data_IF_971641238997
#
_entry.id   IF_971641238997
#
_cell.length_a   1.000
_cell.length_b   1.000
_cell.length_c   1.000
_cell.angle_alpha   90.00
_cell.angle_beta   90.00
_cell.angle_gamma   90.00
#
_symmetry.space_group_name_H-M   'P 1'
#
loop_
_entity.id
_entity.type
_entity.pdbx_description
1 polymer ?
#
# COMPACT_ATOMS: atom_id res chain seq x y z
N UNK A 1 17.38 -17.00 -5.76
CA UNK A 1 17.34 -18.23 -6.46
C UNK A 1 18.15 -18.79 -7.78
N UNK A 2 18.30 -20.26 -7.78
CA UNK A 2 19.37 -20.68 -9.23
C UNK A 2 17.81 -21.42 -9.79
N UNK A 3 16.73 -20.88 -10.21
CA UNK A 3 15.70 -20.42 -10.95
C UNK A 3 14.89 -22.00 -10.77
N UNK A 4 15.41 -23.18 -9.93
CA UNK A 4 14.09 -24.16 -9.40
C UNK A 4 13.20 -24.15 -8.40
N UNK A 5 13.10 -22.46 -8.46
CA UNK A 5 11.98 -21.87 -7.34
C UNK A 5 11.99 -21.83 -5.83
N UNK A 6 12.98 -22.72 -5.46
CA UNK A 6 13.59 -22.39 -3.94
C UNK A 6 14.15 -21.18 -3.59
N UNK A 7 14.52 -20.48 -2.62
CA UNK A 7 15.27 -19.86 -1.53
C UNK A 7 16.51 -20.45 -1.21
N UNK A 8 17.62 -19.83 -2.06
CA UNK A 8 18.91 -20.57 -1.26
C UNK A 8 19.83 -19.31 -0.70
N UNK A 9 19.38 -18.60 -0.13
CA UNK A 9 19.88 -17.40 0.66
C UNK A 9 18.65 -16.83 1.26
N UNK A 10 18.60 -16.50 2.94
CA UNK A 10 17.96 -15.55 3.58
C UNK A 10 18.85 -14.33 4.06
N UNK A 11 18.37 -13.81 3.78
CA UNK A 11 19.07 -12.32 4.54
C UNK A 11 17.94 -11.20 5.12
N UNK A 12 18.34 -11.05 6.21
CA UNK A 12 17.30 -9.44 6.75
C UNK A 12 17.76 -8.63 6.50
N UNK A 13 16.96 -7.59 6.27
CA UNK A 13 17.75 -6.46 5.61
C UNK A 13 17.20 -5.07 6.34
N UNK A 14 16.32 -5.65 7.67
CA UNK A 14 16.09 -4.31 8.82
C UNK A 14 15.24 -5.62 9.70
N UNK A 15 15.36 -5.20 11.23
CA UNK A 15 14.82 -5.58 12.00
C UNK A 15 14.32 -4.96 13.48
N UNK A 16 13.88 -5.06 14.69
CA UNK A 16 13.65 -4.34 15.78
C UNK A 16 12.17 -3.67 15.96
N UNK A 17 11.21 -4.38 15.05
CA UNK A 17 9.70 -4.31 14.88
C UNK A 17 9.39 -4.90 16.04
N UNK A 18 7.82 -4.17 16.59
CA UNK A 18 7.55 -4.98 17.97
C UNK A 18 8.00 -4.53 19.00
N UNK A 19 8.07 -3.41 19.66
CA UNK A 19 8.19 -2.79 20.85
C UNK A 19 7.39 -3.65 22.00
N UNK A 20 5.95 -3.18 21.53
CA UNK A 20 5.27 -3.60 22.39
C UNK A 20 4.70 -5.48 22.02
N UNK A 21 3.97 -5.98 22.77
CA UNK A 21 3.21 -7.13 22.39
C UNK A 21 2.22 -6.82 21.36
N UNK A 22 2.23 -7.39 20.43
CA UNK A 22 1.69 -7.52 18.93
C UNK A 22 -0.14 -7.90 19.21
N UNK A 23 -0.97 -7.57 19.01
CA UNK A 23 -2.34 -8.21 18.77
C UNK A 23 -3.17 -7.81 17.40
N UNK A 24 -3.88 -8.78 17.24
CA UNK A 24 -4.59 -8.45 15.62
C UNK A 24 -4.32 -7.62 14.30
N UNK A 25 -2.65 -8.15 14.00
CA UNK A 25 -2.14 -7.93 13.03
C UNK A 25 -1.27 -6.23 12.50
N UNK A 26 -1.42 -6.07 13.76
CA UNK A 26 -0.17 -4.75 14.39
C UNK A 26 1.29 -5.04 13.75
N UNK A 27 1.48 -5.57 13.09
CA UNK A 27 2.92 -6.57 12.61
C UNK A 27 3.02 -5.91 11.24
N UNK A 28 4.23 -6.07 11.30
CA UNK A 28 4.94 -5.59 9.71
C UNK A 28 3.94 -5.92 8.77
N UNK A 29 3.60 -5.28 7.65
CA UNK A 29 2.26 -5.51 6.81
C UNK A 29 2.66 -4.42 5.38
N UNK A 30 2.43 -4.59 4.08
CA UNK A 30 2.37 -3.54 3.21
C UNK A 30 3.67 -3.52 2.44
N UNK A 31 4.29 -4.71 2.44
CA UNK A 31 6.00 -4.78 1.49
C UNK A 31 5.79 -4.04 0.17
N UNK A 32 6.13 -3.00 -0.15
CA UNK A 32 6.03 -3.04 -1.97
C UNK A 32 7.05 -2.06 -2.07
N UNK A 33 7.67 -2.06 -3.22
CA UNK A 33 8.96 -1.77 -4.31
C UNK A 33 8.28 -0.38 -4.58
N UNK A 34 8.39 0.65 -4.38
CA UNK A 34 8.38 2.19 -4.42
C UNK A 34 8.80 2.52 -5.93
N UNK A 35 8.35 3.60 -6.42
CA UNK A 35 8.34 4.29 -8.26
C UNK A 35 10.26 4.41 -7.92
N UNK A 36 10.85 4.67 -6.77
CA UNK A 36 12.09 5.44 -6.38
C UNK A 36 13.25 3.89 -6.49
N UNK A 37 12.46 3.05 -6.43
CA UNK A 37 13.53 1.75 -6.23
C UNK A 37 13.62 1.28 -5.21
N UNK A 38 13.21 1.98 -4.44
CA UNK A 38 12.81 1.70 -2.60
C UNK A 38 12.26 0.37 -2.09
N UNK A 39 12.02 -0.04 -1.39
CA UNK A 39 11.32 -1.17 -0.70
C UNK A 39 10.68 -0.44 0.36
N UNK A 40 9.43 -0.25 0.75
CA UNK A 40 8.63 0.21 1.29
C UNK A 40 7.55 -0.39 2.27
N UNK A 41 7.68 -0.81 3.50
CA UNK A 41 6.84 -1.58 4.40
C UNK A 41 6.13 -0.69 5.62
N UNK A 42 5.47 -0.69 6.39
CA UNK A 42 4.59 -0.36 7.66
C UNK A 42 4.67 -1.15 8.39
N UNK A 43 4.56 -1.03 10.23
CA UNK A 43 4.56 -1.37 11.69
C UNK A 43 3.41 -0.51 12.06
N UNK A 44 2.55 -1.49 13.08
CA UNK A 44 1.39 -0.50 13.33
C UNK A 44 1.71 0.00 15.02
N UNK A 45 0.89 0.47 15.76
CA UNK A 45 1.47 0.75 17.07
C UNK A 45 2.15 0.20 17.57
N UNK A 46 2.04 -1.06 18.02
CA UNK A 46 3.10 -1.90 18.85
C UNK A 46 4.57 -1.25 18.60
N UNK A 47 5.02 -0.46 17.25
CA UNK A 47 5.97 0.33 17.75
C UNK A 47 6.94 -0.53 17.22
N UNK A 48 8.29 0.36 16.91
CA UNK A 48 9.60 0.34 16.72
C UNK A 48 11.01 0.25 17.17
N UNK A 49 11.65 -0.43 17.18
CA UNK A 49 13.00 0.38 18.01
C UNK A 49 13.92 -0.57 17.01
N UNK A 50 14.49 0.60 15.55
CA UNK A 50 15.23 -0.30 15.01
C UNK A 50 17.06 0.51 14.98
N UNK A 51 17.16 -0.19 14.73
CA UNK A 51 18.83 -0.29 14.04
C UNK A 51 19.16 -0.75 12.58
N UNK A 52 19.57 0.96 11.74
CA UNK A 52 19.48 0.40 10.56
C UNK A 52 21.09 0.00 10.25
N UNK A 53 21.38 -0.28 9.11
CA UNK A 53 22.61 -0.78 8.48
C UNK A 53 24.11 -0.18 9.02
N UNK A 54 23.34 1.19 8.88
CA UNK A 54 24.52 2.80 9.41
C UNK A 54 24.72 2.78 10.66
N UNK A 55 24.38 1.93 11.59
CA UNK A 55 24.24 2.01 13.14
C UNK A 55 23.37 3.16 13.79
N UNK A 56 22.78 3.72 12.30
CA UNK A 56 21.36 5.19 13.07
C UNK A 56 20.40 3.88 13.68
N UNK A 57 19.52 4.78 14.90
CA UNK A 57 18.40 4.61 15.78
C UNK A 57 17.51 4.97 15.57
N UNK A 58 16.30 3.86 15.32
CA UNK A 58 14.82 4.74 15.05
C UNK A 58 14.00 4.29 16.05
N UNK A 59 13.34 5.03 16.95
CA UNK A 59 12.90 4.71 18.04
C UNK A 59 11.10 5.28 17.98
N UNK A 60 10.32 4.45 18.31
CA UNK A 60 8.72 5.02 17.78
C UNK A 60 7.83 3.81 18.66
N UNK A 61 7.86 3.65 19.96
CA UNK A 61 7.96 2.41 20.78
C UNK A 61 5.47 2.64 20.72
N UNK A 62 4.93 3.69 20.26
CA UNK A 62 3.80 4.43 20.61
C UNK A 62 2.98 4.26 19.32
N UNK A 63 3.54 4.41 18.06
CA UNK A 63 3.05 4.61 17.20
C UNK A 63 3.57 3.46 15.90
N UNK A 64 2.79 3.66 15.15
CA UNK A 64 3.14 2.80 13.36
C UNK A 64 3.74 3.91 12.68
N UNK A 65 4.93 3.89 12.02
CA UNK A 65 5.53 3.90 10.82
C UNK A 65 5.02 3.30 9.19
N UNK A 66 5.74 4.42 8.59
CA UNK A 66 5.81 3.72 7.02
C UNK A 66 7.76 3.83 7.08
N UNK A 67 8.72 3.16 7.03
CA UNK A 67 9.90 3.00 6.71
C UNK A 67 10.13 2.74 4.94
N UNK A 68 11.50 3.08 4.69
CA UNK A 68 12.15 2.29 3.70
C UNK A 68 13.69 2.55 3.33
N UNK A 69 14.01 1.59 2.83
CA UNK A 69 15.38 1.92 2.84
C UNK A 69 15.43 1.17 0.96
N UNK A 70 17.06 0.86 0.39
CA UNK A 70 17.06 0.28 -0.36
C UNK A 70 17.07 -1.58 -0.92
N UNK A 71 17.07 -2.16 -1.71
CA UNK A 71 16.90 -3.36 -1.30
C UNK A 71 18.02 -4.16 -1.11
N UNK A 72 19.14 -3.61 -0.76
CA UNK A 72 20.50 -4.20 0.34
C UNK A 72 20.35 -3.71 2.04
N UNK A 73 19.00 -2.48 2.31
CA UNK A 73 19.32 -2.29 3.55
C UNK A 73 19.93 -1.05 3.94
N UNK A 74 20.59 -0.58 2.96
CA UNK A 74 21.28 0.25 2.93
C UNK A 74 19.82 1.95 3.03
N UNK A 75 20.53 3.23 3.37
CA UNK A 75 19.90 4.34 3.12
C UNK A 75 18.34 4.13 3.81
N UNK A 76 18.13 3.70 5.30
CA UNK A 76 17.07 3.06 5.75
C UNK A 76 16.36 4.46 6.56
N UNK A 77 15.73 4.91 6.50
CA UNK A 77 14.64 6.22 6.54
C UNK A 77 13.09 5.66 6.96
N UNK A 78 12.89 7.01 8.10
CA UNK A 78 11.63 7.03 8.21
C UNK A 78 10.52 8.13 7.02
N UNK A 79 9.66 6.98 6.30
CA UNK A 79 8.60 7.91 5.78
C UNK A 79 8.09 8.95 6.35
N UNK A 80 7.36 8.20 6.87
CA UNK A 80 6.14 8.73 7.63
C UNK A 80 5.81 7.86 9.10
N UNK A 81 5.18 8.59 9.91
CA UNK A 81 4.53 8.67 11.20
C UNK A 81 3.65 8.73 12.16
N UNK A 82 3.06 8.35 13.45
CA UNK A 82 1.72 8.53 14.02
C UNK A 82 0.87 7.79 13.52
N UNK A 83 1.30 6.88 12.68
CA UNK A 83 -0.22 5.58 12.14
C UNK A 83 -0.69 5.15 13.60
N UNK A 84 -1.96 4.28 13.24
CA UNK A 84 -2.04 3.61 14.44
C UNK A 84 -1.97 2.13 13.70
N UNK A 85 -2.34 2.00 12.55
CA UNK A 85 -2.04 0.19 12.04
C UNK A 85 -2.62 0.76 10.58
N UNK A 86 -1.31 0.87 9.87
CA UNK A 86 -1.24 0.86 8.65
C UNK A 86 -1.16 -0.68 7.67
N UNK A 87 -1.90 -1.43 7.38
CA UNK A 87 -1.77 -2.72 7.10
C UNK A 87 -1.47 -2.81 5.70
N UNK A 88 -1.79 -2.14 4.58
CA UNK A 88 -1.29 -1.69 3.37
C UNK A 88 -1.46 -0.56 3.08
N UNK A 89 -0.67 0.28 1.93
CA UNK A 89 -0.83 0.96 1.01
C UNK A 89 -0.16 1.21 -0.43
N UNK A 90 -0.68 2.06 -1.16
CA UNK A 90 -0.54 1.20 -2.65
C UNK A 90 0.34 2.91 -3.09
N UNK A 91 1.12 2.69 -4.13
CA UNK A 91 1.57 3.57 -5.15
C UNK A 91 0.22 4.40 -6.27
N UNK A 92 0.13 4.95 -6.66
CA UNK A 92 -1.20 5.53 -7.76
C UNK A 92 -0.10 5.50 -9.01
N UNK A 93 -0.55 6.39 -9.93
CA UNK A 93 0.26 6.18 -11.38
C UNK A 93 1.18 7.53 -11.43
N UNK A 94 1.31 8.13 -10.37
CA UNK A 94 1.93 9.62 -9.83
C UNK A 94 3.10 9.05 -9.12
N UNK A 95 2.76 8.35 -8.79
CA UNK A 95 3.87 7.64 -6.99
C UNK A 95 3.95 8.41 -5.98
N UNK A 96 2.29 8.55 -5.86
CA UNK A 96 1.51 8.97 -4.91
C UNK A 96 1.13 7.82 -3.83
N UNK A 97 1.25 7.78 -2.54
CA UNK A 97 1.07 6.57 -1.33
C UNK A 97 -0.23 7.59 -0.79
N UNK A 98 -1.17 6.31 -1.17
CA UNK A 98 -2.86 6.45 -0.57
C UNK A 98 -2.61 5.02 0.41
N UNK A 99 -3.41 5.17 1.66
CA UNK A 99 -3.96 4.19 2.47
C UNK A 99 -4.90 4.51 3.36
N UNK A 100 -5.49 3.52 3.61
CA UNK A 100 -6.33 3.50 4.44
C UNK A 100 -6.18 3.69 6.31
N UNK A 101 -6.02 4.35 7.18
CA UNK A 101 -5.02 4.19 8.70
C UNK A 101 -6.15 3.57 9.54
N UNK A 102 -6.16 2.68 10.13
CA UNK A 102 -7.14 1.76 11.00
C UNK A 102 -7.51 2.59 12.17
N UNK A 103 -8.39 2.58 12.39
CA UNK A 103 -8.84 3.87 14.17
C UNK A 103 -8.49 2.78 15.13
N UNK A 104 -9.08 3.76 16.44
CA UNK A 104 -8.70 3.10 18.11
C UNK A 104 -10.14 1.81 18.31
N UNK A 105 -11.12 1.80 17.69
CA UNK A 105 -11.66 1.37 17.81
C UNK A 105 -13.10 1.66 19.06
N UNK A 106 -12.39 2.81 18.98
CA UNK A 106 -13.45 4.01 19.94
C UNK A 106 -14.82 3.95 19.55
N UNK A 107 -15.96 4.25 19.84
CA UNK A 107 -17.43 4.44 19.45
C UNK A 107 -17.46 6.20 18.94
N UNK A 108 -17.69 5.71 17.55
CA UNK A 108 -17.87 7.48 17.09
C UNK A 108 -16.45 7.72 16.11
N UNK A 109 -15.27 7.17 15.97
CA UNK A 109 -14.45 6.94 15.59
C UNK A 109 -14.51 6.07 14.25
N UNK A 110 -13.57 6.76 13.25
CA UNK A 110 -13.44 5.65 11.99
C UNK A 110 -11.95 5.79 11.12
N UNK A 111 -12.33 4.81 10.39
CA UNK A 111 -10.58 5.11 9.48
C UNK A 111 -10.61 6.09 8.81
N UNK A 112 -9.53 6.68 8.45
CA UNK A 112 -8.96 7.36 7.55
C UNK A 112 -8.46 7.09 6.47
N UNK A 113 -8.40 7.68 5.22
CA UNK A 113 -8.49 7.54 3.67
C UNK A 113 -7.05 8.56 4.15
N UNK A 114 -6.02 8.48 3.81
CA UNK A 114 -4.96 9.22 3.61
C UNK A 114 -3.89 9.50 2.81
N UNK A 115 -3.80 10.41 2.30
CA UNK A 115 -2.64 10.61 1.06
C UNK A 115 -0.98 11.13 2.28
N UNK A 116 -0.75 10.22 1.86
CA UNK A 116 0.71 10.37 2.61
C UNK A 116 1.69 10.46 2.08
N UNK A 117 2.76 11.87 2.56
CA UNK A 117 3.55 12.25 1.89
C UNK A 117 5.03 12.14 2.70
N UNK A 118 6.24 11.99 2.29
CA UNK A 118 7.42 11.98 3.21
C UNK A 118 7.35 13.24 4.30
N UNK A 119 7.52 12.61 5.61
CA UNK A 119 7.28 13.48 6.76
C UNK A 119 6.01 13.44 7.37
N UNK A 120 5.08 13.30 6.78
CA UNK A 120 3.72 12.56 7.36
C UNK A 120 3.38 12.46 8.79
N UNK A 121 3.22 13.03 9.73
CA UNK A 121 2.56 12.40 11.40
C UNK A 121 0.90 12.39 10.88
N UNK A 122 0.28 11.42 11.37
CA UNK A 122 -0.65 11.16 11.04
C UNK A 122 -1.36 11.26 12.61
N UNK A 123 -0.28 11.57 13.78
CA UNK A 123 -0.68 12.34 15.19
C UNK A 123 -0.67 10.73 16.05
N UNK A 124 -1.14 9.95 16.05
CA UNK A 124 -0.89 8.71 16.79
C UNK A 124 0.27 8.32 18.02
N UNK A 125 0.03 8.56 18.94
CA UNK A 125 1.01 8.59 20.12
C UNK A 125 0.36 7.17 21.11
N UNK A 126 -0.36 6.62 20.56
CA UNK A 126 -0.63 5.84 22.39
C UNK A 126 -0.63 4.31 22.19
N UNK A 127 -0.16 3.67 22.95
CA UNK A 127 -0.32 1.97 22.86
C UNK A 127 -1.56 1.21 23.12
N UNK A 128 -2.70 2.44 22.72
CA UNK A 128 -3.83 2.06 23.08
C UNK A 128 -4.57 0.35 22.81
N UNK A 129 -3.78 -0.26 21.70
CA UNK A 129 -4.75 -1.51 21.48
C UNK A 129 -4.04 -2.55 22.30
N UNK A 130 -2.68 -2.46 23.39
CA UNK A 130 -1.97 -2.80 23.70
C UNK A 130 -3.01 -2.94 25.31
N UNK A 131 -3.11 -1.68 26.05
CA UNK A 131 -3.80 -1.15 27.36
C UNK A 131 -5.41 -1.81 27.65
N UNK A 132 -5.98 -1.61 25.95
CA UNK A 132 -7.21 -2.32 25.63
C UNK A 132 -7.46 -3.77 25.85
N UNK A 133 -6.54 -4.56 25.93
CA UNK A 133 -6.42 -5.78 26.65
C UNK A 133 -5.73 -6.31 27.84
N UNK A 134 -4.71 -5.57 28.09
CA UNK A 134 -3.95 -5.84 29.39
C UNK A 134 -4.62 -5.50 30.70
N UNK A 135 -4.89 -4.08 30.37
CA UNK A 135 -5.98 -3.18 31.48
C UNK A 135 -6.80 -2.25 31.21
N UNK A 136 -7.68 -2.71 30.48
CA UNK A 136 -8.81 -1.93 30.24
C UNK A 136 -9.58 -1.32 30.95
N UNK A 137 -9.55 -1.45 32.90
CA UNK A 137 -10.04 -0.32 33.43
C UNK A 137 -9.07 0.52 33.75
N UNK A 138 -8.27 1.05 33.50
CA UNK A 138 -7.28 1.99 33.62
C UNK A 138 -6.37 2.35 32.36
N UNK A 139 -7.13 2.02 31.19
CA UNK A 139 -6.55 2.03 29.79
C UNK A 139 -7.63 3.20 29.32
N UNK A 140 -7.80 4.53 30.11
CA UNK A 140 -8.72 5.38 29.54
C UNK A 140 -7.89 6.97 29.28
N UNK A 141 -6.78 6.71 28.91
CA UNK A 141 -5.53 7.80 28.11
C UNK A 141 -5.78 7.67 26.55
N UNK A 142 -7.13 8.45 26.41
CA UNK A 142 -7.65 8.42 25.12
C UNK A 142 -7.34 9.83 24.64
N UNK A 143 -6.18 10.51 24.39
CA UNK A 143 -6.39 11.64 23.75
C UNK A 143 -6.42 11.64 22.26
N UNK A 144 -5.94 10.92 21.66
CA UNK A 144 -6.45 10.82 19.82
C UNK A 144 -7.81 10.99 20.12
N UNK A 145 -8.64 9.92 20.40
CA UNK A 145 -10.08 9.65 20.55
C UNK A 145 -11.08 11.01 21.26
N UNK A 146 -10.58 11.13 22.43
CA UNK A 146 -11.23 11.93 23.03
C UNK A 146 -11.06 13.61 22.84
N UNK A 147 -9.86 13.89 22.39
CA UNK A 147 -10.07 15.13 21.60
C UNK A 147 -10.24 15.24 19.79
N UNK A 148 -10.59 14.07 19.15
CA UNK A 148 -10.99 13.82 18.25
C UNK A 148 -9.54 14.24 17.06
N UNK A 149 -8.78 14.25 17.32
CA UNK A 149 -7.85 14.49 16.23
C UNK A 149 -7.65 13.21 15.07
N UNK A 150 -8.52 12.87 14.63
CA UNK A 150 -8.95 12.24 13.76
C UNK A 150 -10.15 12.88 12.90
N UNK A 151 -10.48 13.97 13.25
CA UNK A 151 -11.36 15.10 12.48
C UNK A 151 -10.80 16.33 12.64
N UNK A 152 -10.87 16.79 11.49
CA UNK A 152 -10.68 18.22 11.24
C UNK A 152 -11.14 19.42 11.82
N UNK A 153 -10.86 20.15 13.07
CA UNK A 153 -11.83 21.03 13.73
C UNK A 153 -12.63 21.73 13.11
N UNK A 154 -12.02 22.50 12.03
CA UNK A 154 -12.86 23.59 11.42
C UNK A 154 -11.99 23.22 9.81
N UNK A 155 -12.97 23.87 9.00
CA UNK A 155 -12.36 24.11 7.19
C UNK A 155 -11.89 24.69 7.21
N UNK A 156 -10.45 24.45 6.64
CA UNK A 156 -8.95 25.41 6.33
C UNK A 156 -7.98 25.09 7.76
N UNK A 157 -8.38 24.52 8.43
CA UNK A 157 -7.47 23.68 9.73
C UNK A 157 -5.91 23.88 9.21
N UNK A 158 -4.92 24.97 9.26
CA UNK A 158 -3.48 24.23 9.10
C UNK A 158 -3.15 23.56 10.37
N UNK A 159 -3.20 22.52 10.14
CA UNK A 159 -2.87 21.30 11.05
C UNK A 159 -1.60 20.74 11.27
N UNK A 160 -0.71 20.92 12.28
CA UNK A 160 -0.15 20.28 12.39
C UNK A 160 -0.12 18.30 12.15
N UNK A 161 -1.10 18.11 11.97
CA UNK A 161 -2.06 16.79 11.60
C UNK A 161 -2.34 16.78 10.22
N UNK A 162 -2.17 15.74 9.25
CA UNK A 162 -2.64 16.52 7.85
C UNK A 162 -3.88 15.46 8.09
N UNK A 163 -4.55 16.71 7.59
CA UNK A 163 -6.63 15.93 7.69
C UNK A 163 -6.61 14.78 6.30
N UNK A 164 -7.13 13.90 7.03
CA UNK A 164 -7.72 12.51 6.25
C UNK A 164 -8.22 13.39 4.24
N UNK A 165 -8.23 12.47 3.79
CA UNK A 165 -9.45 12.65 2.34
C UNK A 165 -10.78 12.61 2.84
N UNK A 166 -10.82 11.52 3.32
CA UNK A 166 -12.17 11.56 4.51
C UNK A 166 -12.14 10.70 4.97
N UNK A 167 -13.24 10.13 6.09
CA UNK A 167 -13.38 9.03 6.87
C UNK A 167 -13.72 7.39 5.97
N UNK A 168 -13.61 6.64 6.19
CA UNK A 168 -13.57 5.37 5.82
C UNK A 168 -14.68 3.83 5.64
N UNK A 169 -14.08 3.35 5.36
CA UNK A 169 -14.70 2.16 5.76
C UNK A 169 -13.78 1.11 7.04
N UNK A 170 -14.09 0.50 7.69
CA UNK A 170 -13.96 -0.48 8.87
C UNK A 170 -12.99 -1.20 8.66
N UNK A 171 -12.13 -1.87 9.43
CA UNK A 171 -11.20 -3.02 9.09
C UNK A 171 -10.23 -3.04 7.85
N UNK A 172 -9.58 -2.08 7.57
CA UNK A 172 -8.83 -2.25 6.08
C UNK A 172 -8.13 -3.21 6.23
N UNK A 173 -7.52 -3.70 5.42
CA UNK A 173 -6.89 -4.89 5.43
C UNK A 173 -5.81 -4.72 4.26
N UNK A 174 -6.43 -5.01 2.85
CA UNK A 174 -5.97 -5.50 1.49
C UNK A 174 -6.00 -3.96 0.50
N UNK A 175 -5.25 -3.30 -0.19
CA UNK A 175 -5.28 -2.48 -0.90
C UNK A 175 -4.45 -2.54 -1.85
N UNK A 176 -5.00 -2.06 -3.41
CA UNK A 176 -4.25 -2.54 -4.71
C UNK A 176 -4.79 -1.17 -5.67
N UNK A 177 -4.04 -0.68 -6.64
CA UNK A 177 -4.74 0.43 -7.42
C UNK A 177 -4.34 -0.44 -9.27
N UNK A 178 -5.92 -0.11 -9.56
CA UNK A 178 -5.54 -0.70 -11.11
C UNK A 178 -4.10 -0.02 -11.64
N UNK A 179 -3.54 -1.12 -12.14
CA UNK A 179 -1.92 -0.98 -12.79
C UNK A 179 -2.30 -0.05 -14.51
N UNK A 180 -3.53 -0.08 -14.86
CA UNK A 180 -3.43 0.94 -15.95
C UNK A 180 -4.06 -0.57 -17.14
N UNK A 181 -3.83 -1.58 -16.68
CA UNK A 181 -4.27 -2.50 -17.88
C UNK A 181 -5.78 -3.53 -17.28
N UNK A 182 -5.42 -3.67 -15.86
CA UNK A 182 -6.43 -4.85 -15.22
C UNK A 182 -7.73 -5.22 -15.19
N UNK A 183 -8.46 -5.96 -15.58
CA UNK A 183 -10.07 -5.87 -15.70
C UNK A 183 -9.87 -5.32 -17.08
N UNK A 184 -11.41 -4.38 -16.85
CA UNK A 184 -11.63 -3.62 -18.02
C UNK A 184 -11.33 -2.41 -17.82
N UNK A 185 -11.78 -1.39 -18.83
CA UNK A 185 -11.84 0.30 -19.07
C UNK A 185 -12.51 1.01 -17.54
N UNK A 186 -13.94 -0.33 -17.70
CA UNK A 186 -14.02 1.08 -16.22
C UNK A 186 -13.47 0.81 -15.13
N UNK A 187 -12.38 -0.26 -14.93
CA UNK A 187 -11.65 -0.27 -13.87
C UNK A 187 -10.66 0.97 -13.62
N UNK A 188 -10.14 1.42 -14.71
CA UNK A 188 -9.22 2.17 -14.89
C UNK A 188 -8.97 3.32 -13.61
N UNK A 189 -8.02 3.51 -13.31
CA UNK A 189 -7.28 4.57 -12.06
C UNK A 189 -8.67 4.27 -11.27
N UNK A 190 -8.69 3.26 -10.35
CA UNK A 190 -9.49 2.58 -9.24
C UNK A 190 -8.44 2.46 -8.36
N UNK A 191 -8.80 2.75 -7.20
CA UNK A 191 -8.22 1.70 -6.34
C UNK A 191 -9.23 0.49 -5.24
N UNK A 192 -9.04 -0.16 -4.60
CA UNK A 192 -9.74 -1.46 -4.49
C UNK A 192 -8.89 -1.41 -2.87
N UNK A 193 -10.04 -1.87 -2.00
CA UNK A 193 -9.97 -1.85 -0.62
C UNK A 193 -10.51 -2.81 -0.33
N UNK A 194 -10.04 -3.52 0.74
CA UNK A 194 -10.70 -5.08 1.79
C UNK A 194 -11.04 -4.26 2.70
N UNK A 195 -12.29 -4.61 2.91
CA UNK A 195 -13.13 -4.00 4.08
C UNK A 195 -13.25 -5.46 5.35
N UNK A 196 -12.18 -5.99 6.02
CA UNK A 196 -12.18 -7.01 7.26
C UNK A 196 -13.25 -6.66 8.89
N UNK A 197 -14.15 -7.36 8.40
CA UNK A 197 -14.61 -7.18 10.33
C UNK A 197 -15.03 -8.54 10.72
N UNK A 198 -14.47 -9.53 10.21
CA UNK A 198 -14.30 -11.02 10.90
C UNK A 198 -15.35 -11.84 10.12
N UNK A 199 -16.41 -11.31 9.26
CA UNK A 199 -17.76 -11.69 8.67
C UNK A 199 -17.90 -11.68 7.41
N UNK A 200 -17.90 -12.82 6.87
CA UNK A 200 -18.12 -12.78 5.02
C UNK A 200 -19.03 -11.62 4.77
N UNK A 201 -20.44 -11.74 5.26
CA UNK A 201 -21.73 -11.05 4.99
C UNK A 201 -20.91 -9.60 5.01
N UNK A 202 -20.31 -9.47 5.96
CA UNK A 202 -20.16 -7.53 6.18
C UNK A 202 -18.49 -7.59 5.71
N UNK A 203 -18.01 -8.39 5.13
CA UNK A 203 -16.16 -7.82 4.54
C UNK A 203 -16.35 -7.55 2.98
N UNK A 204 -16.88 -6.62 2.06
CA UNK A 204 -16.57 -6.43 1.21
C UNK A 204 -15.51 -6.02 0.47
N UNK A 205 -15.12 -6.14 -0.76
CA UNK A 205 -14.19 -5.58 -1.62
C UNK A 205 -14.36 -4.12 -1.91
N UNK A 206 -14.16 -3.11 -1.94
CA UNK A 206 -14.61 -1.63 -2.35
C UNK A 206 -14.14 -1.08 -3.53
N UNK A 207 -14.66 -0.75 -4.43
CA UNK A 207 -13.76 0.29 -5.48
C UNK A 207 -13.98 1.83 -5.66
N UNK A 208 -12.80 2.59 -5.13
CA UNK A 208 -12.82 3.75 -5.22
C UNK A 208 -11.86 4.60 -5.92
N UNK A 209 -12.42 5.78 -6.26
CA UNK A 209 -11.56 6.66 -7.13
C UNK A 209 -11.55 8.17 -6.51
N UNK A 210 -10.01 8.50 -6.57
CA UNK A 210 -9.46 10.09 -6.42
C UNK A 210 -9.33 10.94 -7.53
N UNK A 211 -9.60 12.28 -6.89
CA UNK A 211 -9.52 12.90 -8.06
C UNK A 211 -8.24 13.92 -7.65
N UNK A 212 -7.16 14.38 -8.06
CA UNK A 212 -6.20 15.46 -7.42
C UNK A 212 -7.65 16.78 -7.25
N UNK A 213 -7.08 17.43 -5.79
CA UNK A 213 -7.32 18.71 -5.47
C UNK A 213 -6.25 19.58 -4.67
N UNK A 214 -5.83 20.39 -5.43
CA UNK A 214 -4.17 21.18 -4.74
C UNK A 214 -3.49 19.99 -4.61
N UNK A 215 -2.41 19.90 -3.57
CA UNK A 215 -1.47 19.09 -2.88
C UNK A 215 -1.75 18.03 -2.74
N UNK A 216 -3.15 17.48 -2.69
CA UNK A 216 -3.86 16.07 -2.41
C UNK A 216 -4.78 15.94 -2.99
N UNK A 217 -5.98 15.03 -2.70
CA UNK A 217 -7.22 14.43 -3.51
C UNK A 217 -8.18 15.05 -2.40
N UNK A 218 -9.50 14.73 -3.34
CA UNK A 218 -10.89 15.03 -2.76
C UNK A 218 -11.19 12.88 -3.45
N UNK A 219 -11.98 12.74 -2.90
CA UNK A 219 -12.97 11.40 -2.97
C UNK A 219 -13.85 11.92 -3.94
N UNK A 220 -14.08 10.77 -5.19
CA UNK A 220 -14.79 11.07 -6.28
C UNK A 220 -16.02 10.10 -6.31
N UNK A 221 -15.71 9.02 -6.14
CA UNK A 221 -16.87 7.90 -5.96
C UNK A 221 -15.94 6.91 -5.69
N UNK A 222 -17.25 6.15 -5.33
CA UNK A 222 -16.91 4.34 -5.10
C UNK A 222 -17.81 3.58 -5.24
N UNK A 223 -17.60 2.04 -5.20
CA UNK A 223 -19.02 1.04 -5.59
C UNK A 223 -18.16 -0.24 -4.84
N UNK A 224 -19.25 -1.23 -4.26
CA UNK A 224 -18.93 -2.48 -4.02
C UNK A 224 -18.66 -3.41 -4.72
N UNK A 225 -17.36 -3.99 -5.11
CA UNK A 225 -17.11 -5.00 -6.53
C UNK A 225 -17.67 -6.40 -5.59
N UNK A 226 -17.37 -6.81 -4.63
CA UNK A 226 -17.81 -8.19 -3.91
C UNK A 226 -18.41 -8.45 -2.63
N UNK A 227 -19.12 -8.93 -2.00
CA UNK A 227 -19.17 -9.57 -1.07
C UNK A 227 -19.32 -10.72 -0.50
N UNK A 228 -19.55 -11.86 0.47
CA UNK A 228 -19.48 -12.84 0.48
C UNK A 228 -18.67 -13.80 0.91
N UNK A 229 -17.17 -13.22 0.70
CA UNK A 229 -16.05 -13.77 1.33
C UNK A 229 -15.72 -12.98 2.56
N UNK A 230 -14.32 -13.55 3.00
CA UNK A 230 -13.72 -12.73 4.25
C UNK A 230 -12.60 -12.76 3.39
N UNK A 231 -12.29 -11.58 2.64
CA UNK A 231 -10.68 -10.90 2.09
C UNK A 231 -10.17 -10.77 3.00
N UNK A 232 -8.41 -10.30 2.74
CA UNK A 232 -7.40 -10.03 3.82
C UNK A 232 -6.16 -9.28 2.96
N UNK A 233 -5.86 -9.87 1.95
CA UNK A 233 -5.40 -8.91 0.68
C UNK A 233 -5.77 -9.35 -0.97
N UNK A 234 -5.08 -8.27 -1.25
CA UNK A 234 -5.43 -8.39 -2.83
C UNK A 234 -4.35 -7.78 -3.57
N UNK A 235 -4.62 -8.25 -4.86
CA UNK A 235 -3.12 -7.98 -5.85
C UNK A 235 -3.66 -8.32 -7.63
N UNK A 236 -3.08 -7.45 -7.90
CA UNK A 236 -3.32 -7.53 -9.42
C UNK A 236 -2.33 -8.41 -10.20
N UNK A 237 -2.78 -9.41 -10.68
CA UNK A 237 -1.72 -10.46 -11.56
C UNK A 237 -1.25 -10.32 -12.55
N UNK A 238 -0.13 -10.93 -13.32
CA UNK A 238 -0.03 -10.03 -14.77
C UNK A 238 -0.70 -10.64 -15.87
N UNK A 239 -1.54 -11.32 -15.33
CA UNK A 239 -3.28 -11.63 -16.82
C UNK A 239 -3.75 -10.51 -16.71
N UNK A 240 -3.63 -9.49 -15.44
CA UNK A 240 -4.59 -8.48 -15.29
C UNK A 240 -5.82 -9.09 -14.29
N UNK A 241 -6.42 -10.11 -13.80
CA UNK A 241 -7.33 -10.42 -12.79
C UNK A 241 -6.68 -10.06 -11.61
N UNK A 242 -7.99 -9.71 -10.61
CA UNK A 242 -7.84 -9.40 -9.20
C UNK A 242 -7.84 -10.86 -8.05
N UNK A 243 -6.60 -11.07 -8.09
CA UNK A 243 -6.28 -12.37 -6.49
C UNK A 243 -6.56 -11.77 -5.06
N UNK A 244 -7.03 -12.63 -4.78
CA UNK A 244 -7.88 -12.15 -3.77
C UNK A 244 -7.74 -13.33 -2.30
N UNK A 245 -6.85 -13.33 -1.49
CA UNK A 245 -6.94 -13.86 -0.02
C UNK A 245 -7.99 -13.75 0.52
N UNK A 246 -8.62 -15.14 0.96
CA UNK A 246 -9.68 -15.34 1.80
C UNK A 246 -9.54 -15.74 3.01
N UNK A 247 -10.10 -15.60 4.54
CA UNK A 247 -9.99 -15.96 5.60
C UNK A 247 -11.03 -16.72 6.03
N UNK A 248 -11.95 -16.93 4.94
CA UNK A 248 -12.84 -17.84 4.90
C UNK A 248 -13.89 -17.16 6.20
N UNK A 249 -13.85 -17.12 7.31
CA UNK A 249 -14.49 -16.92 8.78
C UNK A 249 -13.87 -16.67 9.57
N UNK A 250 -14.53 -15.84 10.82
CA UNK A 250 -14.24 -15.45 12.19
C UNK A 250 -12.51 -14.40 12.07
N UNK A 251 -12.39 -14.77 13.60
CA UNK A 251 -10.98 -13.79 13.59
C UNK A 251 -9.93 -14.69 13.99
N UNK A 252 -10.27 -16.11 14.19
CA UNK A 252 -9.24 -17.22 14.51
C UNK A 252 -8.45 -17.30 13.35
N UNK A 253 -7.23 -17.86 13.77
CA UNK A 253 -6.50 -18.91 12.88
C UNK A 253 -6.60 -20.37 12.59
N UNK A 254 -6.73 -20.98 11.62
CA UNK A 254 -7.60 -22.37 11.33
C UNK A 254 -7.01 -23.13 10.56
N UNK A 255 -5.88 -22.86 10.38
CA UNK A 255 -4.66 -23.33 9.38
C UNK A 255 -5.80 -23.99 7.94
N UNK A 256 -6.37 -22.56 7.66
CA UNK A 256 -6.96 -22.96 6.25
C UNK A 256 -7.13 -21.60 5.78
N UNK A 257 -7.53 -21.43 4.07
CA UNK A 257 -7.35 -20.39 3.64
C UNK A 257 -7.81 -20.29 2.23
N UNK A 258 -7.82 -19.52 1.28
CA UNK A 258 -8.10 -20.11 -0.25
C UNK A 258 -7.59 -18.57 -1.02
N UNK A 259 -7.37 -18.88 -1.78
CA UNK A 259 -7.03 -17.53 -3.67
C UNK A 259 -8.41 -17.81 -4.68
N UNK A 260 -8.71 -16.53 -4.17
CA UNK A 260 -10.02 -16.47 -5.53
C UNK A 260 -9.11 -15.77 -6.75
N UNK A 261 -8.92 -16.13 -7.81
CA UNK A 261 -9.22 -15.14 -8.89
C UNK A 261 -10.54 -14.81 -9.61
N UNK A 262 -11.02 -13.60 -9.24
CA UNK A 262 -11.48 -12.37 -9.88
C UNK A 262 -11.64 -11.52 -10.95
N UNK A 263 -12.66 -11.81 -11.93
CA UNK A 263 -12.26 -10.76 -13.28
C UNK A 263 -13.49 -10.85 -14.21
N UNK A 264 -13.20 -10.06 -15.29
CA UNK A 264 -14.46 -9.69 -15.71
C UNK A 264 -14.80 -10.47 -16.78
N UNK A 265 -16.41 -10.22 -17.41
CA UNK A 265 -16.54 -11.45 -18.12
C UNK A 265 -16.17 -11.22 -19.64
N UNK A 266 -16.09 -12.01 -20.59
CA UNK A 266 -15.77 -11.57 -22.00
C UNK A 266 -16.49 -10.62 -22.81
N UNK A 267 -17.58 -10.46 -22.37
CA UNK A 267 -18.16 -9.20 -22.85
C UNK A 267 -17.99 -7.85 -21.87
N UNK A 268 -16.96 -8.03 -20.90
CA UNK A 268 -16.91 -6.37 -20.74
C UNK A 268 -15.39 -6.28 -20.31
N UNK A 269 -14.56 -7.58 -21.13
CA UNK A 269 -13.19 -7.57 -21.29
C UNK A 269 -12.60 -6.77 -22.43
N UNK A 270 -12.70 -5.31 -22.89
CA UNK A 270 -12.79 -4.30 -23.72
C UNK A 270 -10.90 -4.30 -23.73
N UNK A 271 -10.52 -4.92 -23.10
CA UNK A 271 -9.15 -4.85 -22.74
C UNK A 271 -7.73 -6.06 -23.07
N UNK A 272 -8.52 -7.51 -23.35
CA UNK A 272 -8.13 -8.21 -23.67
C UNK A 272 -6.84 -8.71 -23.84
N UNK A 273 -6.49 -7.58 -25.77
CA UNK A 273 -5.84 -7.51 -25.76
C UNK A 273 -4.26 -6.96 -25.60
N UNK A 274 -4.47 -5.99 -24.90
CA UNK A 274 -3.68 -5.41 -23.84
C UNK A 274 -3.20 -5.85 -22.72
N UNK A 275 -4.58 -6.75 -22.16
CA UNK A 275 -3.59 -7.90 -20.80
C UNK A 275 -2.63 -9.02 -21.37
N UNK A 276 -3.08 -9.94 -22.18
CA UNK A 276 -2.42 -10.32 -22.77
C UNK A 276 -0.48 -10.10 -23.19
N UNK A 277 -0.88 -8.64 -23.97
CA UNK A 277 0.42 -8.52 -23.90
C UNK A 277 1.29 -7.79 -22.89
N UNK A 278 0.55 -7.30 -21.61
CA UNK A 278 1.15 -7.33 -20.21
C UNK A 278 1.75 -8.32 -20.11
N UNK A 279 0.74 -9.49 -19.65
CA UNK A 279 1.10 -10.53 -19.69
C UNK A 279 2.60 -11.55 -20.16
N UNK A 280 2.32 -10.91 -21.17
CA UNK A 280 3.43 -11.50 -22.32
C UNK A 280 4.70 -10.40 -22.01
N UNK A 281 4.97 -8.88 -21.41
CA UNK A 281 5.58 -8.05 -21.39
C UNK A 281 6.02 -8.39 -19.78
N UNK A 282 5.54 -8.74 -18.70
CA UNK A 282 5.53 -9.02 -17.61
C UNK A 282 6.54 -10.16 -17.42
N UNK A 283 6.81 -11.28 -17.97
CA UNK A 283 7.53 -12.39 -18.39
C UNK A 283 9.14 -12.31 -19.05
N UNK A 284 8.89 -10.93 -19.82
CA UNK A 284 10.61 -10.45 -20.63
C UNK A 284 11.61 -10.18 -19.51
N UNK A 285 12.80 -10.89 -20.23
CA UNK A 285 14.05 -10.12 -19.53
C UNK A 285 14.28 -8.91 -19.95
N UNK A 286 14.31 -7.91 -19.37
CA UNK A 286 14.62 -6.55 -19.46
C UNK A 286 15.86 -6.03 -19.25
N UNK A 287 17.05 -7.02 -19.07
CA UNK A 287 18.26 -6.39 -19.03
C UNK A 287 18.84 -7.03 -20.82
N UNK A 288 18.04 -7.90 -21.39
CA UNK A 288 18.14 -8.13 -22.80
C UNK A 288 17.78 -7.51 -23.85
N UNK A 289 17.18 -5.73 -23.08
CA UNK A 289 16.64 -5.12 -24.38
C UNK A 289 17.63 -4.04 -24.43
N UNK A 290 16.87 -3.54 -25.94
CA UNK A 290 17.93 -2.22 -26.07
C UNK A 290 17.41 -1.03 -25.59
N UNK A 291 17.94 0.25 -25.34
CA UNK A 291 17.87 1.29 -25.27
C UNK A 291 16.58 1.91 -26.06
N UNK A 292 16.16 1.79 -26.67
CA UNK A 292 14.86 1.94 -27.93
C UNK A 292 13.92 1.12 -27.40
N UNK A 293 14.20 -0.14 -27.01
CA UNK A 293 12.89 -1.23 -26.72
C UNK A 293 12.17 -0.76 -25.23
N UNK A 294 13.35 -0.21 -24.30
CA UNK A 294 12.99 0.11 -22.85
C UNK A 294 12.37 1.78 -22.95
N UNK A 295 12.76 2.54 -23.75
CA UNK A 295 12.48 3.99 -24.12
C UNK A 295 10.80 3.85 -24.33
N UNK A 296 10.63 2.45 -25.11
CA UNK A 296 9.19 2.14 -26.26
C UNK A 296 7.87 1.99 -24.56
N UNK A 297 8.94 1.07 -23.58
CA UNK A 297 8.18 0.05 -22.40
C UNK A 297 7.75 1.57 -21.38
N UNK A 298 8.49 2.39 -21.24
CA UNK A 298 8.30 3.64 -20.63
C UNK A 298 7.07 4.09 -20.79
N UNK A 299 6.53 4.12 -22.22
CA UNK A 299 5.28 4.57 -22.36
C UNK A 299 4.38 3.84 -22.43
N UNK A 300 4.12 2.37 -22.32
CA UNK A 300 2.76 1.47 -22.20
C UNK A 300 2.05 1.85 -21.39
N UNK A 301 1.00 1.35 -21.40
CA UNK A 301 -0.05 1.75 -20.20
C UNK A 301 0.13 0.92 -18.82
N UNK A 302 0.09 0.31 -18.25
CA UNK A 302 0.64 -0.87 -17.41
C UNK A 302 1.87 -0.31 -16.44
N UNK A 303 1.37 0.37 -15.41
CA UNK A 303 2.52 0.95 -14.72
C UNK A 303 3.58 0.01 -14.14
N UNK A 304 3.21 -1.14 -13.86
CA UNK A 304 4.48 -2.32 -13.29
C UNK A 304 5.37 -2.83 -15.09
N UNK A 305 5.16 -2.13 -16.35
CA UNK A 305 5.96 -2.58 -17.23
C UNK A 305 7.22 -1.06 -17.57
N UNK A 306 6.28 -0.13 -17.42
CA UNK A 306 7.04 1.46 -17.27
C UNK A 306 8.10 1.20 -16.15
N UNK A 307 7.00 0.57 -15.15
CA UNK A 307 8.25 0.56 -13.71
C UNK A 307 9.71 -0.25 -13.83
N UNK A 308 9.29 -1.45 -14.35
CA UNK A 308 10.54 -2.67 -15.22
C UNK A 308 11.28 -1.75 -15.77
N UNK A 309 10.97 -1.25 -16.87
CA UNK A 309 11.72 -0.08 -18.14
C UNK A 309 12.46 0.91 -17.33
N UNK A 310 12.14 1.43 -16.56
CA UNK A 310 12.87 2.88 -15.52
C UNK A 310 13.74 2.05 -14.88
N UNK A 311 13.44 0.95 -13.99
CA UNK A 311 14.45 0.02 -13.19
C UNK A 311 15.70 -0.52 -13.87
N UNK A 312 15.61 -0.74 -14.82
CA UNK A 312 16.65 -1.78 -15.58
C UNK A 312 17.47 -0.67 -16.26
N UNK A 313 16.70 0.28 -16.87
CA UNK A 313 17.62 2.04 -17.28
C UNK A 313 18.34 2.28 -16.06
N UNK A 314 17.47 2.60 -15.28
CA UNK A 314 18.64 3.43 -13.78
C UNK A 314 19.88 1.76 -13.50
N UNK A 315 19.60 0.51 -13.95
CA UNK A 315 20.67 0.34 -13.23
C UNK A 315 21.59 0.15 -14.46
N UNK A 316 21.58 0.80 -15.99
CA UNK A 316 22.06 0.89 -16.53
C UNK A 316 23.55 1.92 -16.66
N UNK A 317 23.11 2.78 -15.31
CA UNK A 317 23.95 4.07 -14.85
C UNK A 317 23.47 5.09 -16.15
N UNK A 318 25.13 5.79 -16.52
CA UNK A 318 24.95 7.12 -17.78
C UNK A 318 23.97 6.32 -18.84
N UNK A 319 25.04 5.90 -19.39
CA UNK A 319 23.83 4.78 -21.32
C UNK A 319 21.93 5.21 -20.78
N UNK A 320 21.87 4.43 -19.55
CA UNK A 320 20.16 4.56 -19.30
C UNK A 320 19.66 5.80 -19.21
N UNK A 321 20.44 6.59 -18.18
CA UNK A 321 20.14 7.96 -17.93
C UNK A 321 20.00 9.04 -19.07
N UNK A 322 20.64 8.85 -20.06
CA UNK A 322 20.58 9.55 -21.54
C UNK A 322 19.38 9.18 -22.33
N UNK A 323 18.66 7.75 -22.07
CA UNK A 323 17.37 6.97 -22.40
C UNK A 323 16.34 7.83 -21.75
N UNK A 324 16.62 7.90 -20.50
CA UNK A 324 15.33 8.38 -19.10
C UNK A 324 15.05 9.76 -19.34
N UNK A 325 16.27 10.52 -19.57
CA UNK A 325 16.00 12.06 -20.20
C UNK A 325 15.73 12.45 -21.82
N UNK A 326 15.62 11.53 -22.53
CA UNK A 326 15.16 11.56 -23.82
C UNK A 326 13.37 11.49 -23.61
N UNK A 327 12.82 10.18 -22.70
CA UNK A 327 11.86 10.13 -22.27
C UNK A 327 11.15 11.23 -21.74
N UNK A 328 11.72 12.24 -20.87
CA UNK A 328 11.44 13.06 -19.93
C UNK A 328 11.45 14.63 -21.26
N UNK A 329 11.85 14.58 -22.02
CA UNK A 329 11.90 15.26 -23.37
C UNK A 329 11.12 15.11 -24.32
N UNK A 330 10.91 14.39 -24.85
CA UNK A 330 9.81 13.34 -25.23
C UNK A 330 8.27 13.64 -24.90
N UNK A 331 8.08 13.53 -23.71
CA UNK A 331 6.91 13.60 -22.98
C UNK A 331 6.31 14.90 -23.17
N UNK A 332 5.23 15.39 -23.65
CA UNK A 332 4.46 16.46 -23.73
C UNK A 332 3.79 16.46 -22.08
N UNK A 333 4.03 17.48 -21.15
CA UNK A 333 3.96 17.81 -19.84
C UNK A 333 2.52 17.20 -20.02
N UNK A 334 2.53 15.75 -19.24
CA UNK A 334 1.11 15.63 -18.78
C UNK A 334 1.01 16.17 -16.92
#
# INVERSE_FOLDING_TARGET
TNEDGYFDQLKSISHGYAVHIGFSGHGMSGAIKGPDGKIYWGIGDIGANITAKDGSNYKYPNQGIIVRCNPDGSNFEVFSAGHRNTHEFVFDQYGNIISADNDGDHPGESERLVHIVEGYDAGWRTNWQFGKYTDPKNNDYKVWMDEKYFLPRWEGQAAHILPPIRNYHNGPTGMVYNPGTALGSKWLNKFFLVEFVGNPAKSPIWSFKLKPKGATYEFESEERVIQGILPTGIEFGPDGALYVADWINGWGTKNYGRVWKMDVTDNNNDLAELRKETERLMKLDYSEQTGDQLLALLYHQDMRIRQKSQFELAKRGKPGSMVLKSAIDQSENQ
#
